data_IF_228597888620
#
_entry.id   IF_228597888620
#
_cell.length_a   1.000
_cell.length_b   1.000
_cell.length_c   1.000
_cell.angle_alpha   90.00
_cell.angle_beta   90.00
_cell.angle_gamma   90.00
#
_symmetry.space_group_name_H-M   'P 1'
#
loop_
_entity.id
_entity.type
_entity.pdbx_description
1 polymer ?
#
# COMPACT_ATOMS: atom_id res chain seq x y z
N UNK A 1 -16.72 -4.03 -22.39
CA UNK A 1 -15.39 -4.13 -22.08
C UNK A 1 -15.09 -3.84 -20.48
N UNK A 2 -15.14 -5.47 -19.50
CA UNK A 2 -14.63 -4.83 -17.95
C UNK A 2 -13.19 -4.38 -17.69
N UNK A 3 -13.75 -3.52 -17.32
CA UNK A 3 -12.47 -2.54 -16.66
C UNK A 3 -11.73 -3.36 -15.47
N UNK A 4 -10.94 -4.19 -15.89
CA UNK A 4 -9.63 -4.63 -15.28
C UNK A 4 -8.48 -4.59 -15.13
N UNK A 5 -8.18 -3.27 -15.50
CA UNK A 5 -6.98 -2.57 -15.10
C UNK A 5 -6.62 -1.31 -14.48
N UNK A 6 -7.82 -1.07 -13.53
CA UNK A 6 -7.78 0.00 -12.72
C UNK A 6 -6.15 -0.41 -11.41
N UNK A 7 -5.59 0.05 -11.20
CA UNK A 7 -4.53 0.30 -10.13
C UNK A 7 -4.69 1.35 -9.09
N UNK A 8 -4.71 1.10 -7.53
CA UNK A 8 -4.43 1.80 -6.67
C UNK A 8 -3.54 2.25 -6.04
N UNK A 9 -2.89 2.91 -5.35
CA UNK A 9 -1.92 2.89 -4.34
C UNK A 9 -2.17 2.45 -2.66
N UNK A 10 -1.74 2.11 -2.22
CA UNK A 10 -1.80 1.43 -0.62
C UNK A 10 -1.01 1.28 0.29
N UNK A 11 -0.60 2.32 1.04
CA UNK A 11 0.63 2.38 2.10
C UNK A 11 0.34 2.29 3.60
N UNK A 12 1.29 0.78 4.20
CA UNK A 12 0.85 0.96 5.52
C UNK A 12 1.88 2.19 6.31
N UNK A 13 1.33 2.95 6.88
CA UNK A 13 1.90 3.72 7.78
C UNK A 13 2.43 3.73 8.77
N UNK A 14 3.39 4.29 9.29
CA UNK A 14 4.35 3.82 10.47
C UNK A 14 3.71 3.13 11.54
N UNK A 15 2.87 3.52 11.75
CA UNK A 15 2.05 2.72 12.64
C UNK A 15 1.68 1.82 12.73
N UNK A 16 1.46 1.29 11.43
CA UNK A 16 0.73 0.11 11.25
C UNK A 16 1.75 -1.24 10.77
N UNK A 17 3.29 -0.70 10.42
CA UNK A 17 4.53 -1.50 10.43
C UNK A 17 4.63 -1.77 11.93
N UNK A 18 4.78 -0.54 12.89
CA UNK A 18 4.91 -0.94 14.00
C UNK A 18 3.96 -1.79 14.55
N UNK A 19 2.69 -1.59 14.45
CA UNK A 19 2.51 -3.22 15.51
C UNK A 19 1.95 -3.94 14.69
N UNK A 20 3.20 -4.57 13.33
CA UNK A 20 3.18 -5.68 12.57
C UNK A 20 2.18 -6.17 11.50
N UNK A 21 1.02 -5.19 11.53
CA UNK A 21 0.31 -5.45 10.55
C UNK A 21 -0.12 -5.42 9.35
N UNK A 22 1.28 -5.55 8.63
CA UNK A 22 1.75 -5.27 7.29
C UNK A 22 0.34 -6.70 6.55
N UNK A 23 1.11 -8.02 7.27
CA UNK A 23 0.56 -9.33 6.82
C UNK A 23 -0.99 -9.36 6.51
N UNK A 24 -1.57 -8.54 7.73
CA UNK A 24 -3.13 -8.82 7.57
C UNK A 24 -3.55 -8.16 6.70
N UNK A 25 -2.65 -6.37 6.65
CA UNK A 25 -3.27 -5.62 5.48
C UNK A 25 -3.21 -6.82 4.18
N UNK A 26 -2.41 -6.91 3.38
CA UNK A 26 -2.14 -7.61 2.40
C UNK A 26 -3.24 -8.75 2.25
N UNK A 27 -3.30 -9.81 3.48
CA UNK A 27 -4.04 -10.35 3.44
C UNK A 27 -5.90 -10.62 2.82
N UNK A 28 -5.93 -8.94 3.49
CA UNK A 28 -7.04 -8.41 3.41
C UNK A 28 -7.82 -8.04 2.04
N UNK A 29 -6.58 -7.65 1.21
CA UNK A 29 -6.84 -7.25 -0.08
C UNK A 29 -7.02 -8.16 -0.85
N UNK A 30 -5.75 -9.28 -0.96
CA UNK A 30 -6.19 -10.60 -1.47
C UNK A 30 -7.35 -11.33 -1.62
N UNK A 31 -7.54 -11.33 0.00
CA UNK A 31 -8.35 -11.48 -0.10
C UNK A 31 -9.78 -11.07 -0.29
N UNK A 32 -9.95 -9.78 -0.91
CA UNK A 32 -11.05 -9.59 -1.76
C UNK A 32 -10.83 -9.24 -3.41
N UNK A 33 -9.73 -10.17 -3.40
CA UNK A 33 -9.75 -10.52 -4.99
C UNK A 33 -8.82 -9.81 -5.27
N UNK A 34 -8.51 -8.82 -4.88
CA UNK A 34 -7.44 -7.87 -5.36
C UNK A 34 -6.05 -8.40 -5.52
N UNK A 35 -5.04 -8.18 -6.76
CA UNK A 35 -3.69 -8.49 -7.01
C UNK A 35 -2.72 -7.29 -6.81
N UNK A 36 -2.12 -7.83 -6.20
CA UNK A 36 -0.70 -7.18 -5.70
C UNK A 36 0.35 -6.67 -6.42
N UNK A 37 0.54 -5.85 -7.35
CA UNK A 37 1.22 -5.80 -8.63
C UNK A 37 2.72 -5.12 -8.63
N UNK A 38 2.99 -4.76 -6.90
CA UNK A 38 4.08 -4.70 -6.71
C UNK A 38 4.33 -3.82 -5.18
N UNK A 39 5.37 -3.68 -4.65
CA UNK A 39 5.91 -3.66 -3.12
C UNK A 39 6.83 -3.15 -2.87
N UNK A 40 7.08 -1.77 -2.22
CA UNK A 40 8.74 -1.94 -1.80
C UNK A 40 8.29 -1.05 0.14
N UNK A 41 9.28 -1.38 0.57
CA UNK A 41 9.27 -1.50 2.01
C UNK A 41 10.40 -0.10 2.27
N UNK A 42 10.21 1.05 2.90
CA UNK A 42 11.20 2.31 2.55
C UNK A 42 10.83 2.87 3.53
N UNK A 43 11.67 3.87 4.44
CA UNK A 43 11.64 5.25 4.82
C UNK A 43 11.33 6.08 4.05
N UNK A 44 10.57 6.94 4.44
CA UNK A 44 10.03 8.14 3.80
C UNK A 44 10.69 9.28 3.87
N UNK A 45 11.99 9.57 2.95
CA UNK A 45 12.03 11.13 3.56
C UNK A 45 11.23 12.20 3.28
N UNK A 46 11.90 13.76 4.17
CA UNK A 46 10.62 14.47 4.25
C UNK A 46 10.15 15.25 2.62
N UNK A 47 10.97 15.16 1.71
CA UNK A 47 10.59 15.63 0.30
C UNK A 47 9.93 14.89 -0.45
N UNK A 48 10.05 13.48 0.04
CA UNK A 48 9.15 12.75 -1.19
C UNK A 48 7.39 12.73 0.29
N UNK A 49 7.50 12.92 1.30
CA UNK A 49 6.39 12.94 2.23
C UNK A 49 5.83 14.21 2.22
N UNK A 50 6.36 15.55 1.44
CA UNK A 50 5.95 16.83 1.48
C UNK A 50 4.96 16.16 -0.24
N UNK A 51 5.70 15.52 -1.29
CA UNK A 51 5.11 15.11 -2.35
C UNK A 51 4.08 14.69 -2.17
N UNK A 52 4.00 13.68 -1.50
CA UNK A 52 2.99 12.50 -1.37
C UNK A 52 1.81 13.29 -0.78
N UNK A 53 1.35 14.20 -0.51
CA UNK A 53 0.62 15.26 0.44
C UNK A 53 0.17 16.74 -0.28
N UNK A 54 0.50 17.19 -1.30
CA UNK A 54 0.99 18.37 -1.70
C UNK A 54 -1.08 18.30 -2.66
#
# INVERSE_FOLDING_TARGET
>A
MSHHDERTFVMAKPDAVQRGLIGEIVARLEGKGLTMVGGKFMRIDEELAHEHYA
#
